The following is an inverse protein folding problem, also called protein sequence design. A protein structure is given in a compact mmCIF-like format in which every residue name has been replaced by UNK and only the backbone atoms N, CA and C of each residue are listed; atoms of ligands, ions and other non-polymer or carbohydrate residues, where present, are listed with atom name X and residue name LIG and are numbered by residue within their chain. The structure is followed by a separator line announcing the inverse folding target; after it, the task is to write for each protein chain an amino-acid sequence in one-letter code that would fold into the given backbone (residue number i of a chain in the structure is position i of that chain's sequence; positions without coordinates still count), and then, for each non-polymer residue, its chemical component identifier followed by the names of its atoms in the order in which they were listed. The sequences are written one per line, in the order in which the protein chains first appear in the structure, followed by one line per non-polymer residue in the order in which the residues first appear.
data_IF_108604303526
#
_entry.id   IF_108604303526
#
_cell.length_a   1.000
_cell.length_b   1.000
_cell.length_c   1.000
_cell.angle_alpha   90.00
_cell.angle_beta   90.00
_cell.angle_gamma   90.00
#
_symmetry.space_group_name_H-M   'P 1'
#
loop_
_entity.id
_entity.type
_entity.pdbx_description
1 polymer ?
#
# COMPACT_ATOMS: atom_id res chain seq x y z
N UNK A 1 35.65 -24.45 21.91
CA UNK A 1 36.16 -23.94 20.64
C UNK A 1 35.44 -23.53 19.01
N UNK A 2 35.17 -22.09 19.24
CA UNK A 2 35.01 -21.87 17.83
C UNK A 2 35.38 -21.60 16.33
N UNK A 3 34.97 -22.58 15.49
CA UNK A 3 35.34 -22.61 14.25
C UNK A 3 35.25 -20.95 13.67
N UNK A 4 36.24 -21.03 13.10
CA UNK A 4 36.89 -19.71 12.22
C UNK A 4 35.91 -19.77 10.92
N UNK A 5 35.54 -18.31 11.18
CA UNK A 5 34.46 -17.84 10.47
C UNK A 5 35.28 -17.62 8.86
N UNK A 6 35.42 -18.09 8.35
CA UNK A 6 36.60 -18.17 7.26
C UNK A 6 35.40 -18.28 6.14
N UNK A 7 35.13 -16.99 5.19
CA UNK A 7 34.58 -17.04 3.97
C UNK A 7 35.08 -17.68 2.89
N UNK A 8 34.27 -18.24 2.50
CA UNK A 8 34.38 -19.43 1.10
C UNK A 8 35.14 -18.13 -0.16
N UNK A 9 36.26 -18.38 -0.78
CA UNK A 9 36.53 -17.61 -2.17
C UNK A 9 35.91 -17.20 -2.81
N UNK A 10 34.45 -18.15 -3.39
CA UNK A 10 33.18 -17.33 -4.00
C UNK A 10 32.34 -16.88 -3.57
N UNK A 11 32.18 -16.52 -1.65
CA UNK A 11 31.54 -15.96 -0.92
C UNK A 11 32.14 -14.35 -0.87
N UNK A 12 33.52 -14.26 -0.66
CA UNK A 12 34.53 -12.88 -1.08
C UNK A 12 34.05 -12.36 -2.15
N UNK A 13 34.52 -12.79 -3.21
CA UNK A 13 34.29 -13.16 -4.93
C UNK A 13 32.99 -11.65 -5.06
N UNK A 14 31.77 -12.34 -4.21
CA UNK A 14 30.45 -11.89 -4.28
C UNK A 14 30.70 -11.01 -4.04
N UNK A 15 30.96 -10.48 -2.16
CA UNK A 15 31.06 -9.29 -1.69
C UNK A 15 31.85 -7.95 -2.58
N UNK A 16 33.35 -8.84 -2.69
CA UNK A 16 34.00 -7.67 -3.27
C UNK A 16 33.06 -6.96 -4.78
N UNK A 17 32.52 -8.04 -5.35
CA UNK A 17 31.95 -7.36 -6.42
C UNK A 17 30.85 -6.57 -6.21
N UNK A 18 30.16 -6.62 -5.13
CA UNK A 18 28.79 -6.17 -4.99
C UNK A 18 29.28 -5.08 -4.40
N UNK A 19 30.41 -4.78 -3.58
CA UNK A 19 31.20 -3.27 -3.17
C UNK A 19 31.65 -2.81 -3.82
N UNK A 20 32.18 -2.96 -5.22
CA UNK A 20 32.55 -2.01 -6.40
C UNK A 20 31.00 -1.80 -7.10
N UNK A 21 30.70 -1.92 -7.26
CA UNK A 21 29.00 -1.55 -7.76
C UNK A 21 28.19 -0.81 -6.87
N UNK A 22 28.07 -0.92 -5.76
CA UNK A 22 26.89 -0.34 -4.90
C UNK A 22 27.35 0.42 -3.93
N UNK A 23 28.66 0.54 -3.67
CA UNK A 23 29.70 1.33 -2.12
C UNK A 23 29.06 0.69 -1.04
N UNK A 24 28.64 -0.22 -1.14
CA UNK A 24 28.55 -0.57 0.57
C UNK A 24 28.23 -2.39 0.58
N UNK A 25 28.59 -2.93 1.57
CA UNK A 25 28.79 -4.35 2.26
C UNK A 25 27.54 -4.95 2.51
N UNK A 26 26.23 -4.38 2.10
CA UNK A 26 24.82 -4.65 3.21
C UNK A 26 24.38 -5.99 1.79
N UNK A 27 23.83 -7.02 2.75
CA UNK A 27 22.78 -7.64 1.93
C UNK A 27 21.51 -7.36 1.70
N UNK A 28 21.73 -7.26 -0.04
CA UNK A 28 20.30 -6.35 -0.85
C UNK A 28 19.16 -7.43 -0.48
N UNK A 29 17.78 -6.86 -0.02
CA UNK A 29 16.86 -7.61 0.26
C UNK A 29 16.40 -8.50 -0.83
N UNK A 30 16.06 -9.69 -1.03
CA UNK A 30 15.22 -10.39 -2.85
C UNK A 30 14.28 -9.62 -2.76
N UNK A 31 14.00 -9.04 -4.54
CA UNK A 31 12.90 -8.51 -4.68
C UNK A 31 12.21 -9.65 -5.05
N UNK A 32 10.50 -9.18 -4.46
CA UNK A 32 9.95 -10.15 -4.05
C UNK A 32 8.78 -10.42 -5.19
N UNK A 33 7.55 -10.96 -5.35
CA UNK A 33 6.70 -10.93 -6.21
C UNK A 33 6.37 -9.62 -6.66
N UNK A 34 6.37 -9.07 -8.03
CA UNK A 34 6.26 -7.94 -8.57
C UNK A 34 4.08 -7.85 -8.16
N UNK A 35 3.60 -6.45 -8.16
CA UNK A 35 2.20 -6.21 -6.96
C UNK A 35 1.34 -6.85 -8.45
N UNK A 36 0.25 -6.59 -8.44
CA UNK A 36 -0.92 -6.42 -9.77
C UNK A 36 -0.88 -5.50 -10.03
N UNK A 37 -1.52 -4.50 -9.58
CA UNK A 37 -1.74 -3.02 -9.67
C UNK A 37 -0.18 -2.32 -9.88
N UNK A 38 -0.30 -1.81 -11.18
CA UNK A 38 1.13 -0.52 -11.39
C UNK A 38 0.81 0.81 -10.80
N UNK A 39 1.63 1.78 -10.89
CA UNK A 39 1.11 3.00 -10.36
C UNK A 39 -0.02 3.83 -11.08
N UNK A 40 -0.15 3.70 -12.07
CA UNK A 40 -1.05 4.23 -13.15
C UNK A 40 -2.58 3.83 -12.18
N UNK A 41 -2.65 2.20 -12.44
CA UNK A 41 -3.79 1.54 -11.96
C UNK A 41 -4.56 2.14 -10.42
N UNK A 42 -2.97 2.53 -9.85
CA UNK A 42 -3.14 3.13 -8.37
C UNK A 42 -3.60 4.51 -8.44
N UNK A 43 -3.50 5.24 -9.15
CA UNK A 43 -3.85 6.85 -9.28
C UNK A 43 -5.02 6.73 -9.37
N UNK A 44 -5.72 5.50 -11.09
CA UNK A 44 -7.15 5.43 -11.16
C UNK A 44 -7.99 5.06 -10.39
N UNK A 45 -7.57 4.03 -9.15
CA UNK A 45 -8.15 3.40 -7.95
C UNK A 45 -8.37 4.72 -6.97
N UNK A 46 -7.59 5.55 -6.48
CA UNK A 46 -7.58 6.82 -5.75
C UNK A 46 -8.62 7.98 -6.63
N UNK A 47 -8.67 8.38 -7.67
CA UNK A 47 -9.14 8.96 -8.72
C UNK A 47 -10.92 8.39 -8.19
N UNK A 48 -10.94 6.89 -8.50
CA UNK A 48 -12.38 6.31 -8.28
C UNK A 48 -13.04 6.34 -7.01
N UNK A 49 -12.65 6.06 -5.88
CA UNK A 49 -12.62 6.11 -4.36
C UNK A 49 -12.81 7.25 -4.21
N UNK A 50 -12.31 8.40 -4.27
CA UNK A 50 -12.20 10.27 -4.36
C UNK A 50 -13.53 10.64 -4.60
N UNK A 51 -13.98 10.33 -6.07
CA UNK A 51 -15.43 10.66 -6.34
C UNK A 51 -16.63 10.19 -5.03
N UNK A 52 -16.76 8.83 -4.71
CA UNK A 52 -17.69 8.74 -4.10
C UNK A 52 -17.07 8.19 -2.55
N UNK A 53 -16.35 8.66 -1.36
CA UNK A 53 -15.92 7.94 -0.58
C UNK A 53 -16.72 6.82 0.20
N UNK A 54 -18.36 6.75 0.60
CA UNK A 54 -19.29 6.15 0.60
C UNK A 54 -19.43 5.14 0.06
N UNK A 55 -19.11 4.77 -1.28
CA UNK A 55 -19.94 3.66 -2.06
C UNK A 55 -19.48 2.57 -1.78
N UNK A 56 -20.04 1.53 -1.76
CA UNK A 56 -19.55 0.06 -1.45
C UNK A 56 -18.61 -0.41 -2.33
N UNK A 57 -17.49 -1.37 -2.14
CA UNK A 57 -16.35 -1.77 -2.69
C UNK A 57 -16.08 -2.08 -3.95
N UNK A 58 -17.38 -2.98 -3.93
CA UNK A 58 -17.70 -4.08 -4.78
C UNK A 58 -18.41 -3.20 -6.36
N UNK A 59 -18.71 -1.84 -5.86
CA UNK A 59 -19.54 -0.97 -7.12
C UNK A 59 -18.10 -0.44 -7.70
N UNK A 60 -16.74 0.24 -6.75
CA UNK A 60 -15.67 0.73 -6.30
C UNK A 60 -14.80 0.08 -8.21
N UNK A 61 -14.57 -1.57 -7.50
CA UNK A 61 -14.04 -2.43 -8.64
C UNK A 61 -15.02 -2.34 -9.56
N UNK A 62 -15.84 -2.02 -9.60
CA UNK A 62 -16.36 -2.62 -10.95
C UNK A 62 -15.89 -1.52 -11.90
N UNK A 63 -16.12 0.00 -11.04
CA UNK A 63 -15.87 1.17 -11.98
C UNK A 63 -14.18 1.30 -12.16
N UNK A 64 -13.36 1.09 -11.14
CA UNK A 64 -11.65 0.80 -11.53
C UNK A 64 -11.79 -0.03 -12.65
N UNK A 65 -12.62 -1.59 -12.70
CA UNK A 65 -12.07 -2.48 -13.83
C UNK A 65 -12.68 -1.82 -15.19
N UNK A 66 -13.85 -1.50 -15.65
CA UNK A 66 -13.87 -0.01 -16.79
C UNK A 66 -13.34 0.74 -17.18
N UNK A 67 -12.72 1.44 -16.43
CA UNK A 67 -11.63 2.82 -16.39
C UNK A 67 -10.20 2.26 -16.23
N UNK A 68 -9.49 1.23 -15.85
CA UNK A 68 -8.02 0.19 -16.03
C UNK A 68 -8.44 -0.70 -17.03
N UNK A 69 -9.21 -1.46 -17.01
CA UNK A 69 -8.96 -2.71 -18.04
C UNK A 69 -8.36 -3.86 -17.19
N UNK A 70 -8.01 -3.29 -15.96
CA UNK A 70 -7.27 -4.73 -14.83
C UNK A 70 -7.97 -5.55 -13.97
N UNK A 71 -8.17 -6.69 -14.62
CA UNK A 71 -9.13 -7.41 -13.40
C UNK A 71 -8.59 -7.90 -12.52
N UNK A 72 -9.17 -7.46 -11.47
CA UNK A 72 -8.83 -7.73 -10.01
C UNK A 72 -9.73 -8.01 -9.31
N UNK A 73 -8.75 -9.00 -7.75
CA UNK A 73 -9.90 -9.50 -6.87
C UNK A 73 -10.67 -8.04 -5.82
N UNK A 74 -11.20 -8.42 -5.13
CA UNK A 74 -11.48 -7.25 -4.01
C UNK A 74 -10.79 -7.17 -3.26
N UNK A 75 -10.38 -8.38 -2.79
CA UNK A 75 -9.02 -8.78 -1.75
C UNK A 75 -8.15 -7.05 -2.02
N UNK A 76 -7.53 -7.54 -3.15
CA UNK A 76 -6.62 -6.43 -3.87
C UNK A 76 -6.94 -4.84 -3.81
N UNK A 77 -8.42 -4.25 -4.21
CA UNK A 77 -9.02 -3.54 -3.65
C UNK A 77 -9.22 -2.69 -2.65
N UNK A 78 -9.57 -3.69 -1.53
CA UNK A 78 -9.37 -3.27 -0.43
C UNK A 78 -7.79 -3.08 0.33
N UNK A 79 -6.99 -3.87 0.17
CA UNK A 79 -5.47 -3.94 0.34
C UNK A 79 -4.87 -2.36 0.10
N UNK A 80 -5.13 -2.03 -1.70
CA UNK A 80 -4.64 -1.11 -2.21
C UNK A 80 -5.39 0.48 -1.85
N UNK A 81 -6.70 0.18 -1.56
CA UNK A 81 -7.54 1.11 -0.76
C UNK A 81 -6.62 1.66 0.82
N UNK A 82 -6.31 0.57 1.47
CA UNK A 82 -6.08 0.75 2.94
C UNK A 82 -4.49 1.63 2.81
N UNK A 83 -3.47 1.43 1.84
CA UNK A 83 -2.25 1.58 1.80
C UNK A 83 -2.56 3.57 1.62
N UNK A 84 -2.94 3.31 0.48
CA UNK A 84 -3.45 4.19 -0.07
C UNK A 84 -4.41 5.67 1.30
N UNK A 85 -4.44 5.17 2.50
CA UNK A 85 -5.05 6.14 3.41
C UNK A 85 -6.80 6.03 3.65
N UNK A 86 -7.42 4.82 2.92
CA UNK A 86 -8.79 5.17 2.80
C UNK A 86 -9.22 3.48 3.75
N UNK A 87 -9.73 4.31 4.86
CA UNK A 87 -10.73 3.38 5.69
C UNK A 87 -12.34 3.46 5.90
N UNK A 88 -12.49 2.37 6.06
CA UNK A 88 -14.19 2.66 6.38
C UNK A 88 -14.92 2.81 7.97
N UNK A 89 -14.10 3.03 8.67
CA UNK A 89 -13.82 3.26 9.64
C UNK A 89 -14.73 4.92 9.85
N UNK A 90 -15.97 5.01 10.27
CA UNK A 90 -16.54 6.30 10.84
C UNK A 90 -15.53 6.09 12.12
N UNK A 91 -15.29 7.77 12.51
CA UNK A 91 -15.15 8.59 13.90
C UNK A 91 -16.58 8.15 14.95
N UNK A 92 -16.43 7.19 15.96
CA UNK A 92 -17.13 7.04 16.82
C UNK A 92 -18.08 8.42 17.44
N UNK A 93 -19.40 8.98 17.45
CA UNK A 93 -20.03 9.80 17.84
C UNK A 93 -19.17 10.06 19.43
N UNK A 94 -19.08 11.11 19.57
CA UNK A 94 -18.62 11.32 21.30
C UNK A 94 -20.25 11.58 21.98
N UNK A 95 -20.51 11.01 23.18
CA UNK A 95 -21.71 11.39 23.41
C UNK A 95 -21.64 12.32 24.67
N UNK A 96 -20.80 13.07 24.88
CA UNK A 96 -20.61 14.58 25.09
C UNK A 96 -20.67 15.42 24.17
N UNK A 97 -20.43 15.40 23.64
CA UNK A 97 -21.01 16.52 22.51
C UNK A 97 -22.26 16.26 22.06
N UNK A 98 -23.51 16.75 22.79
CA UNK A 98 -24.82 17.44 22.54
C UNK A 98 -24.44 18.38 21.84
N UNK A 99 -25.36 18.37 20.12
CA UNK A 99 -26.01 19.39 19.50
C UNK A 99 -26.15 20.89 20.09
N UNK A 100 -25.12 21.75 20.11
CA UNK A 100 -25.43 22.92 20.89
C UNK A 100 -26.93 23.84 20.35
N UNK A 101 -27.89 23.80 20.78
CA UNK A 101 -29.00 24.25 20.22
C UNK A 101 -28.70 25.97 19.30
N UNK A 102 -28.61 25.76 18.39
CA UNK A 102 -28.18 26.83 17.81
C UNK A 102 -28.73 27.11 16.03
N UNK A 103 -30.39 27.27 16.04
CA UNK A 103 -31.00 28.48 17.08
C UNK A 103 -32.44 28.52 16.62
N UNK A 104 -32.93 28.74 18.44
CA UNK A 104 -34.21 29.25 18.03
C UNK A 104 -33.99 30.56 18.35
N UNK A 105 -33.73 31.67 17.59
CA UNK A 105 -33.62 33.02 17.74
C UNK A 105 -34.36 33.48 16.19
N UNK A 106 -35.42 33.93 15.95
CA UNK A 106 -36.14 35.04 14.66
C UNK A 106 -36.51 33.80 13.49
#
# INVERSE_FOLDING_TARGET
MPRSLELSDFEKGIIIGSGKVSGYCRNVPRVGRPTKLGDRDRRVLTREIRKNRTQPMALIRDEFQQASGSIVSMNTIRKEAHLHGFHGRAAAHNPFITKSPTALLD
#
